data_IF_482406039987
#
_entry.id   IF_482406039987
#
_cell.length_a   1.000
_cell.length_b   1.000
_cell.length_c   1.000
_cell.angle_alpha   90.00
_cell.angle_beta   90.00
_cell.angle_gamma   90.00
#
_symmetry.space_group_name_H-M   'P 1'
#
loop_
_entity.id
_entity.type
_entity.pdbx_description
1 polymer ?
#
# COMPACT_ATOMS: atom_id res chain seq x y z
N UNK A 1 -0.40 18.16 -6.41
CA UNK A 1 -0.10 16.77 -6.28
C UNK A 1 -0.33 16.25 -5.24
N UNK A 2 -1.63 15.52 -5.70
CA UNK A 2 -2.81 14.91 -4.91
C UNK A 2 -2.61 14.09 -4.22
N UNK A 3 -1.60 12.83 -4.45
CA UNK A 3 -1.24 11.91 -3.60
C UNK A 3 -0.43 12.30 -2.44
N UNK A 4 0.67 13.26 -2.45
CA UNK A 4 1.29 13.72 -1.53
C UNK A 4 0.36 14.30 -0.33
N UNK A 5 -0.79 14.80 -0.70
CA UNK A 5 -1.49 15.49 0.38
C UNK A 5 -2.30 14.53 1.00
N UNK A 6 -2.99 13.22 0.35
CA UNK A 6 -3.89 12.53 1.04
C UNK A 6 -3.04 11.30 1.53
N UNK A 7 -1.64 11.08 1.09
CA UNK A 7 -0.74 10.13 1.87
C UNK A 7 -0.75 10.32 3.30
N UNK A 8 0.20 12.21 3.30
CA UNK A 8 0.61 12.55 4.69
C UNK A 8 -0.89 12.28 5.49
N UNK A 9 -2.35 12.74 5.19
CA UNK A 9 -3.27 13.00 6.01
C UNK A 9 -3.86 11.92 6.24
N UNK A 10 -3.50 10.68 5.62
CA UNK A 10 -3.96 9.27 6.09
C UNK A 10 -2.67 8.49 7.32
N UNK A 11 -1.02 8.59 6.68
CA UNK A 11 -0.36 8.18 7.40
C UNK A 11 -0.49 9.04 8.90
N UNK A 12 -1.19 10.29 8.87
CA UNK A 12 -1.06 11.20 10.36
C UNK A 12 -2.28 10.08 11.26
N UNK A 13 -3.41 10.08 10.55
CA UNK A 13 -4.15 9.19 11.60
C UNK A 13 -3.58 7.76 11.69
N UNK A 14 -3.35 7.22 10.65
CA UNK A 14 -2.88 5.27 10.37
C UNK A 14 -1.97 5.11 11.89
N UNK A 15 -1.02 5.78 11.88
CA UNK A 15 0.00 5.57 13.16
C UNK A 15 -0.70 5.93 14.72
N UNK A 16 -1.28 6.40 14.52
CA UNK A 16 -2.88 6.62 15.56
C UNK A 16 -3.34 4.85 16.44
N UNK A 17 -3.12 5.14 17.95
CA UNK A 17 -4.62 3.61 18.29
C UNK A 17 -5.23 3.97 18.02
N UNK A 18 -6.08 5.31 17.43
CA UNK A 18 -7.65 5.46 17.17
C UNK A 18 -7.56 4.74 15.45
N UNK A 19 -6.78 4.39 14.90
CA UNK A 19 -6.78 4.17 13.72
C UNK A 19 -7.98 3.32 13.12
N UNK A 20 -8.48 3.12 12.47
CA UNK A 20 -9.80 2.03 11.61
C UNK A 20 -9.06 1.94 10.28
N UNK A 21 -9.46 0.48 10.10
CA UNK A 21 -9.69 -0.08 8.35
C UNK A 21 -10.15 0.73 7.91
N UNK A 22 -9.96 0.27 6.36
CA UNK A 22 -10.90 1.28 5.35
C UNK A 22 -12.23 0.51 5.31
N UNK A 23 -12.36 -0.50 5.64
CA UNK A 23 -13.56 -1.14 5.23
C UNK A 23 -13.66 -1.78 6.80
N UNK A 24 -14.51 -0.63 7.45
CA UNK A 24 -15.60 -0.81 8.23
C UNK A 24 -17.34 -1.26 8.47
N UNK A 25 -17.17 -2.25 9.44
CA UNK A 25 -18.38 -2.51 9.60
C UNK A 25 -19.43 -1.52 10.21
N UNK A 26 -20.57 -1.38 9.27
CA UNK A 26 -21.60 -0.39 9.67
C UNK A 26 -23.17 -1.68 9.19
N UNK A 27 -23.37 -1.16 11.12
CA UNK A 27 -24.90 -1.97 11.13
C UNK A 27 -26.09 -1.83 10.74
N UNK A 28 -26.11 0.13 11.14
CA UNK A 28 -26.84 0.70 11.22
C UNK A 28 -26.71 1.74 10.08
N UNK A 29 -27.08 2.61 8.62
CA UNK A 29 -27.03 3.40 8.28
C UNK A 29 -27.05 5.12 8.63
N UNK A 30 -27.90 4.76 9.78
CA UNK A 30 -27.48 6.30 10.67
C UNK A 30 -26.49 6.20 11.32
N UNK A 31 -25.80 5.56 10.93
CA UNK A 31 -23.91 5.35 11.79
C UNK A 31 -23.23 6.01 10.62
N UNK A 32 -23.79 6.01 9.59
CA UNK A 32 -22.47 6.04 8.51
C UNK A 32 -21.71 7.70 8.45
N UNK A 33 -22.13 8.21 9.18
CA UNK A 33 -21.65 9.47 9.19
C UNK A 33 -20.52 9.61 10.04
N UNK A 34 -20.34 8.54 11.13
CA UNK A 34 -19.80 8.30 12.59
C UNK A 34 -18.67 7.74 11.75
N UNK A 35 -17.63 7.04 10.49
CA UNK A 35 -17.15 6.63 9.95
C UNK A 35 -16.47 7.54 9.03
N UNK A 36 -17.11 8.72 8.58
CA UNK A 36 -16.45 9.41 7.71
C UNK A 36 -15.38 10.43 8.34
N UNK A 37 -14.03 10.15 7.89
CA UNK A 37 -12.90 10.63 8.10
C UNK A 37 -11.46 10.46 7.03
N UNK A 38 -10.07 10.56 7.66
CA UNK A 38 -8.74 10.42 6.59
C UNK A 38 -8.77 9.12 6.05
N UNK A 39 -8.74 7.86 6.82
CA UNK A 39 -9.09 6.92 6.52
C UNK A 39 -10.06 6.04 5.06
N UNK A 40 -11.20 6.46 5.06
CA UNK A 40 -11.99 6.86 4.18
C UNK A 40 -11.64 7.61 2.98
N UNK A 41 -11.65 8.53 3.39
CA UNK A 41 -11.25 10.05 1.87
C UNK A 41 -9.77 10.19 1.48
N UNK A 42 -8.98 9.81 2.80
CA UNK A 42 -7.24 9.64 2.34
C UNK A 42 -6.62 8.68 1.89
N UNK A 43 -6.70 7.21 2.93
CA UNK A 43 -6.26 6.07 2.52
C UNK A 43 -7.01 5.11 1.72
N UNK A 44 -7.79 5.22 1.90
CA UNK A 44 -9.12 4.77 0.44
C UNK A 44 -8.40 4.81 -0.93
N UNK A 45 -8.47 5.94 -1.89
CA UNK A 45 -7.88 6.40 -2.53
C UNK A 45 -6.34 6.08 -2.54
N UNK A 46 -5.71 6.15 -1.68
CA UNK A 46 -4.10 6.13 -2.08
C UNK A 46 -4.23 4.05 -2.21
N UNK A 47 -4.81 3.47 -1.64
CA UNK A 47 -4.90 2.30 -1.82
C UNK A 47 -5.40 1.62 -2.88
N UNK A 48 -6.55 2.21 -3.75
CA UNK A 48 -7.07 2.10 -4.96
C UNK A 48 -5.81 2.49 -6.04
N UNK A 49 -4.93 3.58 -5.70
CA UNK A 49 -3.83 4.18 -6.61
C UNK A 49 -2.68 2.69 -6.58
N UNK A 50 -2.56 2.14 -5.24
CA UNK A 50 -1.53 1.55 -5.17
C UNK A 50 -2.06 -0.01 -6.05
N UNK A 51 -3.48 -0.56 -5.93
CA UNK A 51 -3.85 -1.63 -7.05
C UNK A 51 -3.72 -1.34 -8.15
N UNK A 52 -4.09 -0.26 -9.03
CA UNK A 52 -3.74 0.11 -10.43
C UNK A 52 -2.03 -0.15 -10.71
N UNK A 53 -0.64 0.09 -10.02
CA UNK A 53 0.59 0.33 -9.60
C UNK A 53 0.87 -1.67 -9.30
N UNK A 54 -0.07 -1.63 -8.85
CA UNK A 54 0.50 -3.95 -9.14
C UNK A 54 0.17 -4.17 -9.89
N UNK A 55 -1.30 -4.03 -10.86
CA UNK A 55 -1.95 -4.79 -11.68
C UNK A 55 -1.10 -4.22 -12.74
N UNK A 56 -0.94 -2.60 -13.18
CA UNK A 56 -0.79 -2.37 -14.40
C UNK A 56 -2.21 -2.02 -14.54
N UNK A 57 -2.30 -0.82 -15.48
CA UNK A 57 -3.43 -0.15 -15.49
C UNK A 57 -4.48 -0.91 -16.63
N UNK A 58 -3.96 -1.59 -17.66
CA UNK A 58 -4.60 -2.42 -18.54
C UNK A 58 -5.50 -3.62 -18.02
N UNK A 59 -4.66 -4.07 -16.89
CA UNK A 59 -5.42 -5.19 -16.36
C UNK A 59 -6.45 -4.56 -15.54
N UNK A 60 -6.21 -3.38 -14.93
CA UNK A 60 -6.99 -2.95 -13.81
C UNK A 60 -8.22 -2.37 -14.81
N UNK A 61 -7.79 -1.80 -15.89
CA UNK A 61 -9.12 -1.48 -16.53
C UNK A 61 -9.94 -2.35 -16.87
N UNK A 62 -9.86 -3.55 -17.53
CA UNK A 62 -10.29 -4.63 -17.53
C UNK A 62 -11.42 -5.18 -16.51
N UNK A 63 -10.80 -5.13 -15.57
CA UNK A 63 -11.44 -5.99 -14.29
C UNK A 63 -12.31 -4.96 -13.63
N UNK A 64 -11.97 -3.26 -13.53
CA UNK A 64 -13.53 -2.50 -13.43
C UNK A 64 -14.66 -2.81 -14.32
N UNK A 65 -13.82 -3.01 -16.13
CA UNK A 65 -15.10 -3.09 -16.61
C UNK A 65 -15.81 -4.17 -16.74
N UNK A 66 -15.11 -5.20 -16.38
CA UNK A 66 -16.16 -6.59 -15.69
C UNK A 66 -16.86 -6.43 -14.78
N UNK A 67 -16.43 -5.66 -14.03
CA UNK A 67 -17.45 -5.59 -12.58
C UNK A 67 -18.11 -5.00 -12.68
N UNK A 68 -18.74 -3.04 -13.51
CA UNK A 68 -19.20 -2.70 -14.13
C UNK A 68 -20.43 -3.38 -14.35
N UNK A 69 -20.04 -4.74 -15.69
CA UNK A 69 -21.00 -4.96 -16.42
C UNK A 69 -21.64 -6.21 -15.43
N UNK A 70 -21.08 -7.16 -15.03
CA UNK A 70 -21.26 -8.11 -13.73
C UNK A 70 -22.46 -7.57 -13.06
N UNK A 71 -22.43 -6.38 -12.26
CA UNK A 71 -23.24 -5.33 -11.34
C UNK A 71 -23.87 -4.86 -11.87
N UNK A 72 -24.53 -4.56 -13.26
CA UNK A 72 -24.78 -3.39 -13.31
C UNK A 72 -26.26 -3.51 -13.23
N UNK A 73 -26.73 -2.09 -12.64
CA UNK A 73 -28.34 -2.21 -11.70
C UNK A 73 -28.22 -3.02 -10.99
N UNK A 74 -27.69 -3.87 -9.98
CA UNK A 74 -27.08 -4.41 -8.72
C UNK A 74 -26.48 -4.02 -7.72
N UNK A 75 -26.23 -4.75 -6.64
CA UNK A 75 -25.36 -3.80 -5.43
C UNK A 75 -23.91 -5.50 -5.37
N UNK A 76 -23.08 -4.56 -5.43
CA UNK A 76 -21.42 -5.31 -5.37
C UNK A 76 -21.18 -4.80 -4.01
N UNK A 77 -20.27 -5.83 -3.36
CA UNK A 77 -19.58 -5.64 -2.20
C UNK A 77 -18.02 -5.38 -2.65
N UNK A 78 -17.16 -5.19 -1.91
CA UNK A 78 -15.68 -4.88 -1.53
C UNK A 78 -14.80 -5.96 -2.26
N UNK A 79 -15.64 -7.38 -1.75
CA UNK A 79 -14.83 -8.65 -2.33
C UNK A 79 -15.00 -9.23 -3.31
N UNK A 80 -16.42 -8.87 -3.83
CA UNK A 80 -16.98 -9.13 -5.57
C UNK A 80 -16.17 -8.50 -6.24
N UNK A 81 -15.64 -6.77 -5.96
CA UNK A 81 -14.31 -6.37 -6.54
C UNK A 81 -13.17 -6.75 -6.88
N UNK A 82 -12.64 -7.12 -5.53
CA UNK A 82 -11.15 -8.15 -5.58
C UNK A 82 -11.33 -9.57 -5.90
N UNK A 83 -12.76 -10.30 -5.94
CA UNK A 83 -12.40 -11.37 -6.83
C UNK A 83 -12.13 -11.23 -8.28
N UNK A 84 -13.00 -10.36 -8.92
CA UNK A 84 -12.91 -9.82 -10.87
C UNK A 84 -11.32 -9.64 -10.92
N UNK A 85 -10.90 -8.38 -9.89
CA UNK A 85 -10.05 -7.33 -10.39
C UNK A 85 -8.95 -8.68 -10.01
N UNK A 86 -8.49 -9.46 -9.20
CA UNK A 86 -7.45 -10.63 -8.73
C UNK A 86 -7.35 -11.85 -9.79
N UNK A 87 -9.03 -11.73 -10.29
CA UNK A 87 -8.72 -12.85 -12.14
C UNK A 87 -7.95 -12.48 -13.18
N UNK A 88 -7.56 -11.11 -13.27
CA UNK A 88 -7.08 -10.00 -14.21
C UNK A 88 -5.70 -9.91 -13.82
N UNK A 89 -4.94 -10.44 -13.21
CA UNK A 89 -3.73 -10.84 -12.60
C UNK A 89 -2.85 -11.66 -12.28
N UNK A 90 -1.35 -12.00 -12.16
CA UNK A 90 -0.67 -12.81 -10.98
C UNK A 90 -0.77 -12.63 -9.85
N UNK A 91 -0.54 -11.19 -9.69
CA UNK A 91 -0.62 -11.20 -8.09
C UNK A 91 -1.56 -11.39 -7.21
N UNK A 92 -1.13 -11.24 -6.05
CA UNK A 92 -2.45 -11.49 -4.40
C UNK A 92 -2.87 -10.64 -3.91
N UNK A 93 -3.96 -10.14 -4.74
CA UNK A 93 -4.47 -8.82 -4.31
C UNK A 93 -5.54 -9.21 -2.83
N UNK A 94 -5.96 -10.63 -3.05
CA UNK A 94 -6.46 -11.01 -1.50
C UNK A 94 -5.87 -10.58 -0.51
N UNK A 95 -4.88 -11.13 -0.65
CA UNK A 95 -3.54 -10.80 0.62
C UNK A 95 -3.42 -9.13 0.86
N UNK A 96 -3.61 -8.56 -0.40
CA UNK A 96 -3.44 -6.96 -0.46
C UNK A 96 -4.75 -6.69 0.45
N UNK A 97 -5.83 -6.80 -0.19
CA UNK A 97 -6.44 -6.73 0.10
C UNK A 97 -7.26 -6.84 1.88
N UNK A 98 -7.08 -7.81 2.53
CA UNK A 98 -6.96 -7.99 3.42
C UNK A 98 -6.37 -7.30 5.09
N UNK A 99 -5.02 -7.29 4.39
CA UNK A 99 -3.90 -6.01 4.86
C UNK A 99 -4.57 -4.80 5.29
N UNK A 100 -4.80 -3.93 3.68
CA UNK A 100 -4.63 -2.92 3.68
C UNK A 100 -5.90 -2.27 3.50
N UNK A 101 -6.62 -2.74 3.55
CA UNK A 101 -8.30 -2.64 3.60
C UNK A 101 -8.95 -2.95 4.86
N UNK A 102 -8.63 -4.00 4.97
CA UNK A 102 -9.71 -4.55 6.36
C UNK A 102 -8.62 -4.69 7.38
N UNK A 103 -7.80 -4.73 7.70
CA UNK A 103 -6.83 -4.01 8.97
C UNK A 103 -6.73 -3.15 8.97
N UNK A 104 -6.72 -2.02 10.38
CA UNK A 104 -6.67 -1.01 10.99
C UNK A 104 -4.93 -1.11 10.68
N UNK A 105 -4.28 0.42 10.67
CA UNK A 105 -2.80 0.64 11.00
C UNK A 105 -2.17 0.74 9.71
N UNK A 106 -0.89 0.59 9.60
CA UNK A 106 0.77 0.21 8.61
C UNK A 106 1.53 0.11 9.61
N UNK A 107 2.57 -0.77 8.44
CA UNK A 107 3.85 -1.40 9.31
C UNK A 107 4.59 -0.44 9.41
N UNK A 108 5.19 -0.83 10.81
CA UNK A 108 6.34 0.32 10.85
C UNK A 108 7.70 -0.28 10.49
N UNK A 109 8.47 0.40 9.04
CA UNK A 109 9.68 0.25 8.56
C UNK A 109 11.04 0.85 9.08
N UNK A 110 12.14 -0.25 9.18
CA UNK A 110 13.25 0.36 9.87
C UNK A 110 14.15 0.02 8.61
N UNK A 111 15.36 0.47 8.15
CA UNK A 111 16.00 0.35 7.29
C UNK A 111 17.63 0.59 7.86
N UNK A 112 18.36 -0.68 7.88
CA UNK A 112 19.42 -0.74 8.62
C UNK A 112 21.10 -1.06 7.34
N UNK A 113 21.77 -0.26 7.11
CA UNK A 113 23.10 -0.20 7.01
C UNK A 113 24.01 -0.67 7.35
N UNK A 114 25.07 -2.27 6.97
CA UNK A 114 25.30 -2.92 7.61
C UNK A 114 26.39 -3.78 6.93
N UNK A 115 27.75 -3.56 6.41
CA UNK A 115 29.10 -3.43 5.47
C UNK A 115 28.48 -3.75 4.50
N UNK A 116 27.83 -2.96 4.01
CA UNK A 116 27.69 -2.66 2.50
C UNK A 116 26.08 -3.17 2.45
N UNK A 117 25.03 -3.83 3.12
CA UNK A 117 24.26 -3.99 3.19
C UNK A 117 22.85 -3.32 3.25
N UNK A 118 22.15 -3.07 2.93
CA UNK A 118 20.66 -2.76 3.80
C UNK A 118 19.53 -3.93 3.39
N UNK A 119 19.57 -3.93 5.09
CA UNK A 119 18.30 -4.31 5.21
C UNK A 119 17.15 -4.03 5.50
N UNK A 120 15.80 -3.53 5.03
CA UNK A 120 14.98 -3.10 5.15
C UNK A 120 14.10 -4.10 5.92
N UNK A 121 13.50 -3.57 7.15
CA UNK A 121 12.30 -5.09 7.72
C UNK A 121 10.89 -3.80 8.24
N UNK A 122 10.04 -4.63 7.86
CA UNK A 122 8.73 -3.82 8.26
C UNK A 122 8.20 -5.10 9.31
N UNK A 123 7.23 -4.05 10.24
CA UNK A 123 7.17 -5.10 11.69
C UNK A 123 5.70 -4.09 11.69
N UNK A 124 4.80 -5.28 12.11
CA UNK A 124 3.19 -4.43 12.76
C UNK A 124 3.49 -4.13 13.92
N UNK A 125 3.14 -2.71 14.23
CA UNK A 125 3.26 -1.77 15.54
C UNK A 125 2.40 -2.30 16.65
N UNK A 126 1.36 -3.56 16.09
CA UNK A 126 0.15 -4.13 17.05
C UNK A 126 -0.02 -5.29 17.63
N UNK A 127 1.83 -5.88 17.19
CA UNK A 127 2.19 -7.30 16.93
C UNK A 127 0.86 -8.24 16.91
N UNK A 128 0.26 -8.20 16.11
CA UNK A 128 -0.33 -9.26 15.11
C UNK A 128 0.11 -9.82 14.36
N UNK A 129 1.15 -9.85 13.97
CA UNK A 129 2.44 -10.41 12.76
C UNK A 129 1.89 -10.23 11.23
N UNK A 130 0.73 -8.60 11.27
CA UNK A 130 0.68 -8.62 9.73
C UNK A 130 2.04 -8.21 8.87
N UNK A 131 2.19 -8.85 7.76
CA UNK A 131 3.08 -7.90 6.78
C UNK A 131 2.19 -6.96 5.63
N UNK A 132 2.58 -5.77 5.16
CA UNK A 132 2.19 -5.24 4.24
C UNK A 132 2.53 -4.97 3.36
N UNK A 133 2.23 -6.10 1.85
CA UNK A 133 3.06 -6.18 0.50
C UNK A 133 2.97 -4.59 0.12
N UNK A 134 4.19 -4.07 -0.37
CA UNK A 134 4.57 -2.96 -0.89
C UNK A 134 5.65 -2.75 -1.60
N UNK A 135 5.22 -1.90 -3.30
CA UNK A 135 6.61 -1.40 -3.36
C UNK A 135 6.93 -0.15 -3.57
N UNK A 136 7.85 0.09 -3.74
CA UNK A 136 8.70 1.69 -3.88
C UNK A 136 10.02 1.69 -4.19
N UNK A 137 10.81 2.89 -4.29
CA UNK A 137 12.03 3.09 -5.08
C UNK A 137 13.10 3.32 -3.72
N UNK A 138 14.35 2.69 -3.82
CA UNK A 138 15.32 3.56 -3.29
C UNK A 138 16.30 4.08 -4.08
N UNK A 139 17.14 4.97 -3.84
CA UNK A 139 17.82 5.79 -5.02
C UNK A 139 19.16 5.99 -3.73
N UNK A 140 20.25 4.72 -4.46
CA UNK A 140 21.67 5.33 -3.80
C UNK A 140 22.08 6.61 -4.39
N UNK A 141 22.49 7.28 -3.89
CA UNK A 141 22.96 8.67 -4.85
C UNK A 141 24.23 8.49 -4.29
N UNK A 142 24.95 8.37 -5.53
CA UNK A 142 26.54 8.62 -6.06
C UNK A 142 27.27 9.73 -6.06
N UNK A 143 28.86 9.78 -6.04
CA UNK A 143 29.31 11.18 -6.33
C UNK A 143 28.74 11.54 -7.83
N UNK A 144 28.80 10.75 -8.72
CA UNK A 144 28.95 11.49 -9.94
C UNK A 144 27.12 10.91 -10.69
N UNK A 145 26.92 9.72 -10.33
CA UNK A 145 25.97 8.93 -10.41
C UNK A 145 24.72 8.43 -9.80
N UNK A 146 23.62 8.48 -9.60
CA UNK A 146 22.46 7.92 -8.35
C UNK A 146 22.12 7.23 -9.65
N UNK A 147 21.86 5.59 -8.53
CA UNK A 147 21.08 3.94 -9.04
C UNK A 147 20.33 4.47 -8.05
N UNK A 148 18.77 3.96 -8.80
CA UNK A 148 17.93 3.65 -8.42
C UNK A 148 17.06 1.77 -8.58
N UNK A 149 16.80 1.78 -7.27
CA UNK A 149 16.11 0.38 -7.33
C UNK A 149 14.92 0.26 -7.00
N UNK A 150 13.75 -0.70 -8.11
CA UNK A 150 12.75 -1.05 -7.24
C UNK A 150 13.16 -2.23 -5.85
N UNK A 151 12.17 -1.63 -5.07
CA UNK A 151 11.72 -2.57 -3.91
C UNK A 151 10.47 -3.61 -3.43
N UNK A 152 10.43 -4.54 -3.68
CA UNK A 152 9.05 -5.57 -4.15
C UNK A 152 9.40 -6.18 -2.20
N UNK A 153 8.08 -5.59 -1.33
CA UNK A 153 8.54 -5.90 0.15
C UNK A 153 7.00 -6.66 0.34
N UNK A 154 7.53 -7.85 0.21
CA UNK A 154 6.47 -9.03 0.43
C UNK A 154 6.72 -9.66 1.72
N UNK A 155 7.42 -9.56 1.96
CA UNK A 155 7.73 -10.36 3.76
C UNK A 155 8.39 -9.18 4.88
N UNK A 156 9.00 -9.91 5.93
CA UNK A 156 9.42 -9.60 6.88
C UNK A 156 10.03 -8.28 6.57
N UNK A 157 11.05 -8.66 5.99
CA UNK A 157 12.87 -8.47 5.43
C UNK A 157 12.88 -8.32 3.87
N UNK A 158 13.59 -7.42 3.72
CA UNK A 158 14.15 -7.07 2.13
C UNK A 158 15.80 -6.92 2.04
N UNK A 159 16.75 -7.50 1.41
CA UNK A 159 18.25 -7.33 1.47
C UNK A 159 18.28 -6.30 0.49
N UNK A 160 19.12 -5.70 0.10
CA UNK A 160 20.08 -4.81 -0.76
C UNK A 160 21.46 -4.58 -1.00
N UNK A 161 21.84 -4.85 -2.28
CA UNK A 161 23.58 -4.82 -1.92
C UNK A 161 23.98 -3.42 -2.03
N UNK A 162 24.34 -2.10 -1.18
CA UNK A 162 24.62 -0.55 -1.46
C UNK A 162 25.85 -0.85 -2.30
N UNK A 163 25.47 0.21 -3.70
CA UNK A 163 26.58 0.22 -4.46
C UNK A 163 27.86 1.00 -3.92
N UNK A 164 29.21 0.70 -4.73
CA UNK A 164 30.41 1.26 -4.01
C UNK A 164 30.01 2.48 -4.23
N UNK A 165 30.78 3.66 -3.49
CA UNK A 165 30.46 5.09 -3.68
C UNK A 165 29.49 5.82 -3.41
N UNK A 166 28.32 4.69 -2.97
CA UNK A 166 27.32 5.83 -2.18
C UNK A 166 27.31 6.37 -0.90
N UNK A 167 26.54 7.59 -1.57
CA UNK A 167 26.92 8.99 -0.33
C UNK A 167 26.11 8.42 0.21
N UNK A 168 24.78 8.70 0.38
CA UNK A 168 23.77 8.89 0.86
C UNK A 168 22.47 7.41 0.31
N UNK A 169 21.53 7.04 1.15
CA UNK A 169 20.50 6.36 0.87
C UNK A 169 19.22 7.23 0.86
N UNK A 170 18.27 7.21 0.16
CA UNK A 170 17.17 8.21 -0.38
C UNK A 170 16.14 6.79 -0.46
N UNK A 171 15.05 6.84 0.53
CA UNK A 171 14.16 5.30 0.42
C UNK A 171 13.08 6.58 -0.06
N UNK A 172 11.79 5.87 -0.95
CA UNK A 172 10.99 5.92 -1.18
C UNK A 172 11.32 7.47 -2.02
N UNK A 173 12.12 6.98 -3.07
CA UNK A 173 11.93 8.25 -4.02
C UNK A 173 10.83 8.27 -4.93
N UNK A 174 10.01 7.58 -5.19
CA UNK A 174 8.81 7.27 -6.08
C UNK A 174 7.45 7.97 -5.32
N UNK A 175 7.63 7.97 -3.62
CA UNK A 175 6.52 8.13 -3.34
C UNK A 175 5.41 6.99 -3.22
N UNK A 176 6.00 5.73 -3.29
CA UNK A 176 5.14 4.90 -3.48
C UNK A 176 4.79 3.52 -2.54
N UNK A 177 6.13 3.72 -1.34
CA UNK A 177 5.54 2.95 -0.18
C UNK A 177 4.84 4.05 1.02
N UNK A 178 4.04 3.23 1.68
CA UNK A 178 3.40 3.41 2.43
C UNK A 178 3.63 3.65 3.72
#
# INVERSE_FOLDING_TARGET
NWIKTYTTASLAEDRTQGSNSIRQPLDNLHNAGLIYGNIIYNKAPVMMQKLVEIMGEEAYQKGIQEYLKTYAYGNATWDDLIAILDSQTEEDLATFSDVWVNQKGMPHITFTNRCGQLEIRQRDPLNRGLIWPQRFQITFQGEEENTTVEVNLTGETYALTVPLGTKAILPNTDKRGY
#
